data_IF_081941625397
#
_entry.id   IF_081941625397
#
_cell.length_a   1.000
_cell.length_b   1.000
_cell.length_c   1.000
_cell.angle_alpha   90.00
_cell.angle_beta   90.00
_cell.angle_gamma   90.00
#
_symmetry.space_group_name_H-M   'P 1'
#
loop_
_entity.id
_entity.type
_entity.pdbx_description
1 polymer ?
#
# COMPACT_ATOMS: atom_id res chain seq x y z
N UNK A 1 -38.88 -0.87 -5.08
CA UNK A 1 -36.98 -1.37 -4.79
C UNK A 1 -36.28 -0.65 -4.97
N UNK A 2 -35.47 -0.35 -6.36
CA UNK A 2 -34.56 0.44 -7.00
C UNK A 2 -34.25 1.68 -5.88
N UNK A 3 -35.11 2.69 -5.43
CA UNK A 3 -34.77 3.26 -4.50
C UNK A 3 -34.60 3.20 -3.36
N UNK A 4 -35.13 2.06 -2.50
CA UNK A 4 -35.02 1.47 -1.10
C UNK A 4 -33.34 0.72 -1.09
N UNK A 5 -33.05 0.30 -2.30
CA UNK A 5 -31.55 -0.46 -2.20
C UNK A 5 -30.46 0.75 -2.60
N UNK A 6 -31.11 1.91 -3.28
CA UNK A 6 -30.02 3.17 -3.35
C UNK A 6 -29.65 3.67 -2.10
N UNK A 7 -30.96 3.77 -1.16
CA UNK A 7 -30.62 4.45 0.11
C UNK A 7 -30.00 3.46 1.32
N UNK A 8 -30.64 2.28 1.08
CA UNK A 8 -30.07 1.27 2.17
C UNK A 8 -28.58 1.31 2.01
N UNK A 9 -27.97 1.00 0.29
CA UNK A 9 -26.45 1.59 -0.13
C UNK A 9 -25.65 3.06 0.36
N UNK A 10 -26.68 3.72 0.12
CA UNK A 10 -25.83 4.82 1.22
C UNK A 10 -25.59 5.07 2.68
N UNK A 11 -26.43 4.38 3.54
CA UNK A 11 -26.78 4.44 4.93
C UNK A 11 -25.31 3.07 5.14
N UNK A 12 -25.42 1.92 4.42
CA UNK A 12 -24.06 0.93 4.62
C UNK A 12 -22.63 1.94 4.59
N UNK A 13 -23.10 2.87 3.36
CA UNK A 13 -21.11 3.70 3.13
C UNK A 13 -21.04 4.58 3.81
N UNK A 14 -22.14 5.05 4.41
CA UNK A 14 -21.65 5.97 5.61
C UNK A 14 -21.24 5.39 6.95
N UNK A 15 -21.64 4.58 7.32
CA UNK A 15 -21.73 3.82 8.22
C UNK A 15 -20.23 2.89 8.64
N UNK A 16 -19.55 2.38 7.07
CA UNK A 16 -17.98 2.28 6.94
C UNK A 16 -16.98 3.33 6.96
N UNK A 17 -18.09 4.52 6.44
CA UNK A 17 -16.49 5.71 6.68
C UNK A 17 -16.65 6.63 8.02
N UNK A 18 -17.51 5.89 8.88
CA UNK A 18 -17.56 6.46 10.84
C UNK A 18 -16.67 5.43 11.50
N UNK A 19 -16.00 5.49 11.66
CA UNK A 19 -15.17 4.13 12.46
C UNK A 19 -15.09 4.15 13.93
N UNK A 20 -16.68 5.18 14.41
CA UNK A 20 -16.20 5.64 15.79
C UNK A 20 -17.78 4.56 17.01
N UNK A 21 -18.35 3.98 16.00
CA UNK A 21 -18.89 2.96 16.89
C UNK A 21 -19.28 1.55 15.94
N UNK A 22 -18.84 0.59 16.57
CA UNK A 22 -19.06 -0.41 16.41
C UNK A 22 -20.46 -1.25 15.85
N UNK A 23 -21.30 -0.55 16.86
CA UNK A 23 -22.64 -0.75 16.55
C UNK A 23 -23.32 -0.86 15.49
N UNK A 24 -23.36 0.86 14.53
CA UNK A 24 -23.96 1.56 13.52
C UNK A 24 -23.86 0.50 12.28
N UNK A 25 -22.56 -0.01 12.11
CA UNK A 25 -22.05 -1.12 11.16
C UNK A 25 -22.94 -2.14 11.13
N UNK A 26 -23.21 -2.85 11.98
CA UNK A 26 -23.57 -4.14 12.18
C UNK A 26 -25.47 -3.56 11.93
N UNK A 27 -26.42 -2.65 12.34
CA UNK A 27 -27.54 -2.35 12.05
C UNK A 27 -27.76 -1.96 10.45
N UNK A 28 -26.59 -1.46 10.23
CA UNK A 28 -26.81 -1.10 8.58
C UNK A 28 -26.58 -2.11 7.81
N UNK A 29 -25.55 -2.94 7.78
CA UNK A 29 -25.85 -4.39 7.58
C UNK A 29 -27.25 -4.93 7.45
N UNK A 30 -27.73 -4.99 9.07
CA UNK A 30 -28.98 -5.68 8.98
C UNK A 30 -30.22 -5.27 7.91
N UNK A 31 -30.15 -3.50 7.79
CA UNK A 31 -31.15 -3.21 7.13
C UNK A 31 -31.22 -3.04 5.94
N UNK A 32 -29.28 -3.42 5.41
CA UNK A 32 -29.25 -4.01 4.02
C UNK A 32 -29.62 -5.13 3.31
N UNK A 33 -29.66 -5.94 4.40
CA UNK A 33 -29.79 -7.66 4.30
C UNK A 33 -31.47 -7.42 4.02
N UNK A 34 -32.30 -7.34 5.00
CA UNK A 34 -33.34 -7.06 4.90
C UNK A 34 -34.23 -6.45 3.80
N UNK A 35 -33.61 -5.45 2.95
CA UNK A 35 -33.95 -4.73 1.75
C UNK A 35 -33.67 -5.61 0.80
N UNK A 36 -32.70 -6.80 0.46
CA UNK A 36 -32.26 -7.25 -0.40
C UNK A 36 -32.85 -8.86 -0.84
N UNK A 37 -33.27 -9.05 0.51
CA UNK A 37 -33.83 -10.34 0.78
C UNK A 37 -35.09 -10.23 -0.40
N UNK A 38 -35.22 -11.75 -1.45
CA UNK A 38 -35.77 -12.23 -2.13
C UNK A 38 -37.62 -12.29 -1.81
N UNK A 39 -38.43 -10.83 -2.30
CA UNK A 39 -39.54 -11.34 -1.98
C UNK A 39 -40.10 -12.73 -2.63
N UNK A 40 -40.16 -13.64 -2.28
CA UNK A 40 -40.79 -15.29 -2.51
C UNK A 40 -42.12 -15.11 -3.19
N UNK A 41 -41.96 -14.99 -4.66
CA UNK A 41 -42.73 -15.46 -5.98
C UNK A 41 -42.25 -14.25 -6.90
N UNK A 42 -41.51 -14.68 -7.85
CA UNK A 42 -41.01 -13.86 -9.11
C UNK A 42 -40.01 -14.22 -9.63
N UNK A 43 -40.33 -15.15 -10.79
CA UNK A 43 -39.34 -15.47 -12.10
C UNK A 43 -39.03 -14.11 -12.61
N UNK A 44 -37.72 -14.01 -13.06
CA UNK A 44 -37.05 -13.18 -14.03
C UNK A 44 -36.25 -12.18 -13.20
N UNK A 45 -34.94 -12.07 -13.93
CA UNK A 45 -33.96 -11.40 -13.99
C UNK A 45 -32.61 -11.58 -12.59
N UNK A 46 -32.23 -12.29 -14.10
CA UNK A 46 -31.00 -13.18 -13.17
C UNK A 46 -29.86 -13.38 -13.89
N UNK A 47 -29.26 -11.83 -14.18
CA UNK A 47 -27.89 -11.12 -14.74
C UNK A 47 -27.16 -10.55 -14.17
N UNK A 48 -27.87 -9.40 -12.48
CA UNK A 48 -27.26 -8.18 -12.64
C UNK A 48 -26.52 -8.50 -11.39
N UNK A 49 -26.30 -9.96 -10.60
CA UNK A 49 -26.58 -10.03 -9.32
C UNK A 49 -25.22 -10.89 -8.72
N UNK A 50 -24.58 -10.84 -9.59
CA UNK A 50 -23.23 -11.85 -9.51
C UNK A 50 -22.03 -11.33 -9.52
N UNK A 51 -21.87 -9.96 -9.29
CA UNK A 51 -20.78 -8.98 -9.63
C UNK A 51 -20.46 -8.38 -7.77
N UNK A 52 -21.56 -8.53 -7.41
CA UNK A 52 -21.98 -7.75 -5.62
C UNK A 52 -21.28 -8.62 -4.32
N UNK A 53 -21.64 -10.20 -4.98
CA UNK A 53 -21.71 -10.88 -3.88
C UNK A 53 -20.14 -12.02 -4.05
N UNK A 54 -19.16 -11.77 -5.12
CA UNK A 54 -18.17 -11.77 -5.65
C UNK A 54 -16.97 -11.56 -4.76
N UNK A 55 -17.23 -10.19 -5.17
CA UNK A 55 -16.56 -9.11 -4.71
C UNK A 55 -16.21 -8.74 -2.84
N UNK A 56 -17.31 -9.85 -2.24
CA UNK A 56 -16.87 -9.88 -0.71
C UNK A 56 -16.70 -11.37 -0.08
N UNK A 57 -16.27 -12.11 -1.39
CA UNK A 57 -15.77 -13.61 -0.74
C UNK A 57 -14.34 -13.55 -0.79
N UNK A 58 -14.23 -13.08 -2.29
CA UNK A 58 -13.05 -12.76 -2.78
C UNK A 58 -12.02 -11.64 -1.66
N UNK A 59 -12.60 -11.11 -0.79
CA UNK A 59 -11.58 -10.74 0.24
C UNK A 59 -11.70 -11.09 1.60
N UNK A 60 -12.62 -12.44 1.75
CA UNK A 60 -12.48 -13.02 3.03
C UNK A 60 -11.72 -14.76 3.06
N UNK A 61 -11.06 -14.82 1.68
CA UNK A 61 -10.71 -15.98 1.45
C UNK A 61 -8.80 -15.37 1.44
N UNK A 62 -8.59 -14.66 1.69
CA UNK A 62 -6.93 -13.93 1.79
C UNK A 62 -6.34 -14.54 3.29
N UNK A 63 -7.02 -15.16 4.23
CA UNK A 63 -7.00 -14.74 5.09
C UNK A 63 -6.90 -16.45 6.06
N UNK A 64 -6.65 -17.31 5.04
CA UNK A 64 -6.64 -19.29 5.25
C UNK A 64 -5.54 -19.89 4.82
N UNK A 65 -5.07 -20.04 6.19
CA UNK A 65 -3.31 -20.86 5.91
C UNK A 65 -3.92 -22.10 5.15
N UNK A 66 -2.92 -21.99 3.60
CA UNK A 66 -3.35 -23.65 3.33
C UNK A 66 -2.31 -24.65 3.92
N UNK A 67 -3.01 -25.42 4.33
CA UNK A 67 -2.23 -26.42 4.68
C UNK A 67 -1.71 -27.43 3.84
N UNK A 68 -0.04 -27.31 2.86
CA UNK A 68 0.06 -28.23 2.28
C UNK A 68 1.72 -29.20 2.97
N UNK A 69 1.15 -30.41 3.22
CA UNK A 69 2.55 -31.07 3.33
C UNK A 69 3.98 -30.96 2.49
N UNK A 70 4.89 -30.57 2.87
CA UNK A 70 6.27 -30.57 2.43
C UNK A 70 7.12 -31.69 3.71
N UNK A 71 8.22 -32.42 2.89
CA UNK A 71 8.79 -33.36 3.69
C UNK A 71 9.69 -33.04 4.68
N UNK A 72 10.18 -33.27 5.76
CA UNK A 72 11.30 -33.48 7.03
C UNK A 72 12.55 -33.48 6.34
N UNK A 73 13.55 -32.37 6.32
CA UNK A 73 14.93 -32.58 6.34
C UNK A 73 15.27 -32.13 8.37
N UNK A 74 16.19 -33.03 8.29
CA UNK A 74 15.94 -33.28 10.25
C UNK A 74 17.27 -32.45 9.70
N UNK A 75 17.59 -31.30 11.16
CA UNK A 75 19.10 -31.10 11.52
C UNK A 75 19.04 -29.32 12.11
N UNK A 76 19.62 -29.74 13.48
CA UNK A 76 19.36 -28.78 14.67
C UNK A 76 19.39 -27.37 15.55
N UNK A 77 18.26 -27.10 15.97
CA UNK A 77 18.80 -25.85 16.89
C UNK A 77 17.67 -25.96 17.95
N UNK A 78 18.00 -26.82 18.96
CA UNK A 78 17.90 -26.41 20.33
C UNK A 78 18.45 -25.06 20.37
N UNK A 79 18.43 -23.83 20.87
CA UNK A 79 18.72 -22.63 21.42
C UNK A 79 17.87 -21.49 21.43
N UNK A 80 16.57 -21.44 20.70
CA UNK A 80 15.40 -20.43 20.54
C UNK A 80 14.18 -20.44 21.51
N UNK A 81 13.97 -21.68 22.08
CA UNK A 81 12.93 -22.16 22.89
C UNK A 81 13.16 -21.16 24.43
N UNK A 82 14.80 -20.78 24.44
CA UNK A 82 14.66 -20.23 25.97
C UNK A 82 14.59 -18.39 26.13
N UNK A 83 14.60 -18.18 24.85
CA UNK A 83 14.22 -16.21 24.80
C UNK A 83 13.00 -15.73 24.90
N UNK A 84 11.73 -16.70 23.99
CA UNK A 84 10.54 -16.51 24.12
C UNK A 84 10.01 -16.28 25.76
N UNK A 85 10.64 -16.78 26.66
CA UNK A 85 9.41 -17.01 27.73
C UNK A 85 9.74 -15.47 28.73
N UNK A 86 11.22 -14.91 28.41
CA UNK A 86 11.40 -13.72 29.19
C UNK A 86 10.90 -12.22 28.28
N UNK A 87 10.07 -12.20 27.37
CA UNK A 87 9.35 -10.90 26.56
C UNK A 87 8.03 -10.33 26.75
N UNK A 88 7.16 -11.07 28.18
CA UNK A 88 5.80 -10.67 28.32
C UNK A 88 5.75 -10.93 29.58
N UNK A 89 6.28 -9.90 29.55
CA UNK A 89 5.73 -9.52 31.05
C UNK A 89 5.87 -7.88 31.75
N UNK A 90 5.23 -7.19 30.96
CA UNK A 90 4.34 -5.83 31.31
C UNK A 90 3.94 -5.88 32.52
N UNK A 91 4.24 -5.26 33.75
CA UNK A 91 3.56 -5.31 34.85
C UNK A 91 2.46 -3.98 34.42
N UNK A 92 1.58 -4.44 34.33
CA UNK A 92 -0.25 -3.69 34.65
C UNK A 92 -0.31 -3.38 35.86
N UNK A 93 0.38 -1.81 36.38
CA UNK A 93 0.06 -1.41 37.67
C UNK A 93 -1.64 -1.60 37.97
N UNK A 94 -1.97 -2.77 38.68
CA UNK A 94 -3.15 -3.04 39.50
C UNK A 94 -2.99 -2.26 40.73
N UNK A 95 -3.73 -1.46 41.23
CA UNK A 95 -3.82 -1.05 42.02
C UNK A 95 -5.05 -1.99 42.62
N UNK A 96 -4.35 -2.76 43.06
CA UNK A 96 -5.20 -3.89 44.32
C UNK A 96 -3.98 -4.80 44.57
N UNK A 97 -3.10 -5.07 45.30
CA UNK A 97 -3.17 -6.40 46.83
C UNK A 97 -3.78 -6.08 47.94
N UNK A 98 -3.78 -7.15 48.87
CA UNK A 98 -4.21 -6.61 50.18
C UNK A 98 -2.67 -6.90 51.44
N UNK A 99 -2.83 -6.53 51.95
CA UNK A 99 -2.08 -6.14 52.85
C UNK A 99 -1.67 -7.45 53.64
N UNK A 100 -0.64 -8.09 52.99
CA UNK A 100 -0.25 -9.80 53.46
C UNK A 100 0.38 -9.42 54.93
N UNK A 101 -0.12 -9.83 56.16
CA UNK A 101 0.33 -9.75 57.19
C UNK A 101 1.54 -10.70 57.00
N UNK A 102 2.99 -10.51 57.36
CA UNK A 102 3.74 -11.05 57.85
C UNK A 102 3.34 -11.69 59.34
N UNK A 103 3.20 -13.32 59.31
CA UNK A 103 2.66 -13.58 60.46
C UNK A 103 4.48 -14.10 60.58
N UNK A 104 4.64 -13.29 62.10
CA UNK A 104 5.87 -13.63 62.92
C UNK A 104 5.69 -14.81 63.30
N UNK A 105 7.14 -15.81 63.54
CA UNK A 105 7.11 -16.95 64.19
C UNK A 105 6.70 -17.37 65.73
N UNK A 106 6.13 -17.65 66.00
CA UNK A 106 5.75 -18.24 67.52
C UNK A 106 6.45 -18.47 68.11
N UNK A 107 7.86 -17.97 68.53
CA UNK A 107 8.95 -18.50 70.11
C UNK A 107 8.02 -18.58 70.97
N UNK A 108 7.71 -19.94 71.18
CA UNK A 108 7.11 -20.24 72.48
C UNK A 108 8.18 -19.83 73.96
N UNK A 109 7.50 -19.25 74.41
CA UNK A 109 8.64 -18.57 75.57
C UNK A 109 7.85 -18.83 76.98
N UNK A 110 8.32 -20.24 77.49
CA UNK A 110 7.50 -21.05 78.66
C UNK A 110 7.86 -19.93 80.08
N UNK A 111 5.98 -19.62 79.71
CA UNK A 111 6.10 -18.82 81.49
C UNK A 111 6.79 -19.47 82.63
N UNK A 112 7.97 -18.87 83.49
CA UNK A 112 8.35 -18.96 84.57
C UNK A 112 7.69 -17.95 85.31
N UNK A 113 6.95 -18.28 86.06
CA UNK A 113 6.00 -16.92 87.23
C UNK A 113 7.18 -17.33 88.50
N UNK A 114 8.03 -15.92 88.50
CA UNK A 114 8.42 -15.12 89.44
C UNK A 114 7.61 -14.42 90.23
N UNK A 115 7.40 -14.29 91.02
CA UNK A 115 6.60 -13.05 91.50
C UNK A 115 7.40 -11.60 92.17
N UNK A 116 6.92 -10.55 91.03
CA UNK A 116 7.05 -9.62 90.73
C UNK A 116 6.92 -8.56 92.38
N UNK A 117 7.84 -8.19 92.58
CA UNK A 117 8.54 -7.35 94.17
C UNK A 117 7.33 -5.83 93.34
N UNK A 118 7.06 -5.34 94.57
CA UNK A 118 6.00 -4.15 94.71
C UNK A 118 7.12 -2.99 93.98
N UNK A 119 6.40 -2.03 93.03
CA UNK A 119 6.96 -1.36 92.15
C UNK A 119 7.03 0.08 93.16
N UNK A 120 7.90 0.92 93.35
CA UNK A 120 7.50 2.32 94.36
C UNK A 120 7.07 2.98 93.08
N UNK A 121 6.47 3.47 94.25
CA UNK A 121 4.78 4.72 93.26
C UNK A 121 5.60 6.13 92.92
N UNK A 122 5.98 6.39 92.34
CA UNK A 122 6.46 7.12 91.01
C UNK A 122 5.84 8.20 91.10
N UNK A 123 5.67 8.96 92.16
CA UNK A 123 4.84 10.39 91.10
C UNK A 123 5.71 11.08 89.65
N UNK A 124 5.00 10.82 88.77
CA UNK A 124 5.52 11.47 87.48
C UNK A 124 5.09 12.73 87.31
N UNK A 125 5.93 13.46 87.13
CA UNK A 125 5.62 14.55 86.04
C UNK A 125 4.62 14.18 85.22
N UNK A 126 3.38 13.81 85.33
CA UNK A 126 2.59 13.27 83.88
C UNK A 126 2.94 13.98 82.64
N UNK A 127 2.46 15.30 82.77
CA UNK A 127 2.33 16.10 81.39
C UNK A 127 3.36 16.25 80.97
N UNK A 128 4.70 16.60 81.06
CA UNK A 128 5.85 17.29 80.25
C UNK A 128 6.52 15.85 79.55
N UNK A 129 6.30 15.09 80.83
CA UNK A 129 6.69 13.52 80.00
C UNK A 129 5.90 12.90 79.02
N UNK A 130 4.78 13.26 78.89
CA UNK A 130 3.60 12.89 77.36
C UNK A 130 3.84 13.65 76.91
N UNK A 131 3.97 14.98 76.84
CA UNK A 131 5.32 15.84 75.54
C UNK A 131 6.19 15.54 75.09
N UNK A 132 6.98 14.59 75.71
CA UNK A 132 8.12 14.29 75.46
C UNK A 132 7.92 13.15 74.18
N UNK A 133 7.38 12.20 74.99
CA UNK A 133 7.41 11.43 74.30
C UNK A 133 6.00 11.19 72.79
N UNK A 134 5.23 12.05 72.96
CA UNK A 134 4.45 12.61 71.84
C UNK A 134 5.57 13.05 70.78
N UNK A 135 6.22 13.88 71.21
CA UNK A 135 7.14 14.65 70.01
C UNK A 135 8.15 13.63 69.59
N UNK A 136 9.17 12.77 70.07
CA UNK A 136 9.09 11.18 69.80
C UNK A 136 8.85 10.71 68.87
N UNK A 137 7.55 9.97 69.53
CA UNK A 137 6.56 9.25 69.06
C UNK A 137 6.37 9.78 67.14
N UNK A 138 6.51 11.21 66.88
CA UNK A 138 6.25 12.33 65.95
C UNK A 138 7.37 12.23 65.07
N UNK A 139 9.32 12.41 65.67
CA UNK A 139 9.96 12.58 64.94
C UNK A 139 10.15 10.72 64.28
N UNK A 140 10.13 9.54 65.23
CA UNK A 140 9.85 8.66 64.91
C UNK A 140 8.85 8.02 63.63
N UNK A 141 8.00 8.56 63.62
CA UNK A 141 6.79 8.58 62.42
C UNK A 141 7.72 9.36 60.84
N UNK A 142 8.23 10.21 60.99
CA UNK A 142 9.05 11.08 60.44
C UNK A 142 10.12 10.01 59.80
N UNK A 143 10.92 10.07 60.33
CA UNK A 143 11.93 8.97 60.20
C UNK A 143 11.58 7.63 59.27
N UNK A 144 10.34 7.11 59.99
CA UNK A 144 9.98 5.64 58.96
C UNK A 144 9.53 5.94 57.74
N UNK A 145 8.95 7.30 57.32
CA UNK A 145 8.13 8.17 56.27
C UNK A 145 9.57 8.16 55.12
N UNK A 146 9.98 8.85 56.10
CA UNK A 146 11.67 9.41 55.24
C UNK A 146 12.38 8.26 55.02
N UNK A 147 12.40 7.25 55.72
CA UNK A 147 13.07 5.76 55.39
C UNK A 147 12.34 4.78 54.42
N UNK A 148 10.88 4.79 54.11
CA UNK A 148 10.22 4.41 53.06
C UNK A 148 10.31 5.06 51.76
N UNK A 149 10.27 6.79 52.08
CA UNK A 149 9.99 7.43 50.71
C UNK A 149 11.73 7.00 49.77
N UNK A 150 12.69 6.96 50.89
CA UNK A 150 13.55 6.24 50.13
C UNK A 150 14.17 5.26 49.75
N UNK A 151 13.47 4.48 50.24
CA UNK A 151 13.48 2.86 49.72
C UNK A 151 12.78 2.40 48.45
N UNK A 152 11.68 3.78 48.26
CA UNK A 152 10.80 3.52 47.03
C UNK A 152 11.71 4.05 46.03
N UNK A 153 12.32 5.30 46.07
CA UNK A 153 12.88 6.13 45.27
C UNK A 153 14.18 5.55 44.57
N UNK A 154 14.84 4.49 45.67
CA UNK A 154 15.63 3.81 45.22
C UNK A 154 15.39 2.41 44.51
N UNK A 155 14.45 1.75 44.94
CA UNK A 155 13.63 0.86 43.81
C UNK A 155 12.75 1.27 42.82
N UNK A 156 12.43 2.57 42.64
CA UNK A 156 11.97 2.89 41.11
C UNK A 156 13.51 3.12 40.53
N UNK A 157 14.41 4.23 40.76
CA UNK A 157 16.16 3.77 39.78
C UNK A 157 16.82 2.70 39.54
N UNK A 158 16.21 1.44 40.72
CA UNK A 158 16.91 -0.12 40.20
C UNK A 158 15.97 -0.27 39.09
N UNK A 159 14.81 -0.40 39.23
CA UNK A 159 13.79 -0.67 38.10
C UNK A 159 13.87 0.04 36.60
N UNK A 160 14.36 1.33 37.09
CA UNK A 160 15.00 2.02 35.57
C UNK A 160 16.34 1.85 35.20
N UNK A 161 16.85 1.33 35.88
CA UNK A 161 18.50 1.06 35.28
C UNK A 161 18.08 -0.37 34.68
N UNK A 162 17.32 -1.18 35.05
CA UNK A 162 16.78 -2.26 34.24
C UNK A 162 16.20 -2.27 33.21
N UNK A 163 15.07 -1.37 33.01
CA UNK A 163 14.37 -1.20 32.10
C UNK A 163 15.05 -0.66 30.81
N UNK A 164 16.15 0.12 31.41
CA UNK A 164 17.33 0.78 30.52
C UNK A 164 18.00 -0.14 30.04
N UNK A 165 18.47 -0.92 30.32
CA UNK A 165 19.87 -1.68 29.75
C UNK A 165 19.14 -2.89 29.42
N UNK A 166 17.86 -3.46 29.71
CA UNK A 166 16.65 -4.33 28.35
C UNK A 166 16.44 -3.30 27.06
N UNK A 167 16.26 -1.84 27.09
CA UNK A 167 16.13 -1.47 25.88
C UNK A 167 17.30 -1.44 24.86
N UNK A 168 18.38 -0.99 26.04
CA UNK A 168 19.90 -1.34 25.27
C UNK A 168 19.89 -2.39 24.66
N UNK A 169 19.85 -3.26 24.62
CA UNK A 169 19.71 -4.75 24.63
C UNK A 169 18.81 -5.25 23.42
N UNK A 170 18.01 -5.25 23.65
CA UNK A 170 16.93 -4.87 22.48
C UNK A 170 16.75 -4.41 21.62
N UNK A 171 17.77 -2.90 21.51
CA UNK A 171 17.91 -2.67 20.05
C UNK A 171 18.84 -2.87 19.72
N UNK A 172 20.22 -3.99 20.34
CA UNK A 172 21.17 -4.43 19.83
C UNK A 172 20.92 -5.63 19.28
N UNK A 173 19.98 -6.48 20.01
CA UNK A 173 19.52 -8.02 19.45
C UNK A 173 18.68 -7.11 17.76
N UNK A 174 18.00 -6.54 17.51
CA UNK A 174 17.33 -5.87 16.26
C UNK A 174 18.15 -5.51 15.88
N UNK A 175 19.13 -4.70 15.55
CA UNK A 175 20.06 -4.25 14.89
C UNK A 175 20.91 -5.13 14.17
N UNK A 176 20.94 -6.63 14.72
CA UNK A 176 21.92 -7.60 14.46
C UNK A 176 21.24 -9.09 13.75
N UNK A 177 19.68 -8.73 14.15
CA UNK A 177 19.09 -10.31 13.68
C UNK A 177 17.60 -9.67 13.53
N UNK A 178 17.49 -8.15 13.58
CA UNK A 178 15.53 -8.27 13.61
C UNK A 178 15.27 -7.69 12.04
N UNK A 179 14.05 -7.87 11.69
CA UNK A 179 13.23 -6.98 10.15
C UNK A 179 13.35 -5.92 10.29
N UNK A 180 12.75 -5.09 9.78
CA UNK A 180 12.81 -3.88 9.32
C UNK A 180 11.84 -3.23 10.63
N UNK A 181 11.03 -3.90 10.85
CA UNK A 181 9.90 -3.88 11.96
C UNK A 181 9.83 -3.75 13.28
N UNK A 182 11.25 -5.05 13.25
CA UNK A 182 11.64 -5.08 14.66
C UNK A 182 12.53 -3.58 15.36
N UNK A 183 13.58 -3.40 13.96
CA UNK A 183 14.50 -2.53 14.75
C UNK A 183 14.12 -1.19 14.34
N UNK A 184 12.71 -0.94 13.61
CA UNK A 184 11.59 0.49 13.97
C UNK A 184 10.89 0.50 15.17
N UNK A 185 10.29 -0.63 15.65
CA UNK A 185 10.10 -1.03 17.14
C UNK A 185 10.89 -0.37 18.17
N UNK A 186 12.36 -1.28 18.24
CA UNK A 186 13.00 -0.80 19.44
C UNK A 186 13.69 0.23 18.97
N UNK A 187 13.93 0.74 18.24
CA UNK A 187 14.31 2.66 17.93
C UNK A 187 13.28 3.26 18.80
N UNK A 188 12.10 3.21 17.75
CA UNK A 188 10.67 3.83 18.66
C UNK A 188 11.24 3.78 20.22
N UNK A 189 10.87 2.50 20.71
CA UNK A 189 10.56 2.44 22.56
C UNK A 189 11.49 2.79 22.63
N UNK A 190 13.19 2.95 22.65
CA UNK A 190 14.34 3.70 22.96
C UNK A 190 13.96 5.18 23.50
N UNK A 191 13.72 5.35 21.97
CA UNK A 191 13.45 7.24 21.77
C UNK A 191 12.29 7.69 22.61
N UNK A 192 11.19 6.62 22.89
CA UNK A 192 10.29 7.06 23.50
C UNK A 192 10.32 7.24 25.02
N UNK A 193 11.10 6.16 25.63
CA UNK A 193 10.85 6.05 26.72
C UNK A 193 12.14 6.64 27.53
N UNK A 194 13.44 6.59 27.06
CA UNK A 194 14.53 7.41 27.63
C UNK A 194 14.43 8.84 27.12
N UNK A 195 13.80 9.61 26.00
CA UNK A 195 13.90 10.77 25.40
C UNK A 195 15.33 11.32 24.79
N UNK A 196 15.39 11.83 23.69
CA UNK A 196 16.44 12.16 23.10
C UNK A 196 17.63 12.73 24.45
N UNK A 197 17.05 13.39 25.20
CA UNK A 197 17.77 15.04 25.88
C UNK A 197 18.37 13.81 26.85
N UNK A 198 18.17 12.98 27.48
CA UNK A 198 18.63 12.57 28.72
C UNK A 198 19.68 11.23 28.67
N UNK A 199 20.10 11.08 26.77
CA UNK A 199 21.13 10.12 25.74
C UNK A 199 22.61 10.42 26.47
N UNK A 200 22.86 9.83 27.19
CA UNK A 200 25.01 10.01 27.38
C UNK A 200 25.34 10.10 25.97
N UNK A 201 26.67 10.20 25.71
CA UNK A 201 27.40 10.20 24.66
C UNK A 201 27.40 8.45 23.70
N UNK A 202 27.48 7.21 24.79
CA UNK A 202 27.68 6.12 24.29
C UNK A 202 26.12 5.88 23.61
N UNK A 203 24.98 6.45 24.71
CA UNK A 203 23.90 5.68 23.72
C UNK A 203 23.18 6.44 22.78
N UNK A 204 23.35 7.96 22.48
CA UNK A 204 23.32 8.51 21.61
C UNK A 204 23.79 8.30 20.23
N UNK A 205 25.48 7.74 20.67
CA UNK A 205 26.00 6.66 19.39
C UNK A 205 25.03 5.43 19.15
N UNK A 206 24.62 4.66 19.97
CA UNK A 206 23.88 3.55 20.13
C UNK A 206 22.94 3.51 18.94
N UNK A 207 21.79 4.72 19.31
CA UNK A 207 20.63 5.33 18.73
C UNK A 207 20.90 5.33 17.50
N UNK A 208 21.82 6.06 16.97
CA UNK A 208 22.42 6.78 15.83
C UNK A 208 22.89 5.82 15.29
N UNK A 209 23.95 4.57 15.36
CA UNK A 209 23.84 3.59 14.68
C UNK A 209 22.98 2.51 14.14
N UNK A 210 21.54 2.40 15.10
CA UNK A 210 20.45 2.13 14.95
C UNK A 210 19.78 2.83 14.02
N UNK A 211 19.88 3.62 13.44
CA UNK A 211 18.60 4.78 12.94
C UNK A 211 19.44 4.69 11.67
N UNK A 212 21.02 4.47 11.48
CA UNK A 212 21.36 4.19 10.12
C UNK A 212 21.40 2.63 9.64
N UNK A 213 21.00 1.59 10.53
CA UNK A 213 21.14 0.48 10.17
C UNK A 213 19.48 0.55 9.63
N UNK A 214 18.89 0.68 10.39
CA UNK A 214 17.27 1.07 9.77
C UNK A 214 17.53 1.56 8.12
N UNK A 215 17.99 2.47 8.07
CA UNK A 215 17.86 3.41 6.91
C UNK A 215 18.68 2.43 5.62
N UNK A 216 19.50 1.30 6.07
CA UNK A 216 20.10 0.59 5.20
C UNK A 216 19.19 -0.98 4.92
N UNK A 217 19.00 -1.16 5.98
CA UNK A 217 17.74 -2.48 5.78
C UNK A 217 16.42 -1.89 5.00
N UNK A 218 15.89 -0.65 5.23
CA UNK A 218 14.99 0.24 4.19
C UNK A 218 15.72 0.23 3.21
N UNK A 219 16.69 0.82 2.66
CA UNK A 219 16.60 1.06 1.46
C UNK A 219 17.28 -0.58 0.45
N UNK A 220 17.81 -1.24 1.36
CA UNK A 220 17.97 -2.99 0.33
C UNK A 220 16.21 -3.55 0.37
N UNK A 221 15.59 -3.09 1.43
CA UNK A 221 13.78 -3.85 1.23
C UNK A 221 13.18 -2.70 -0.52
N UNK A 222 13.98 -1.59 -0.48
CA UNK A 222 13.32 -1.15 -1.47
C UNK A 222 14.05 -1.36 -2.84
N UNK A 223 15.70 -1.70 -2.63
CA UNK A 223 15.48 -2.41 -3.91
C UNK A 223 15.54 -3.51 -4.79
N UNK A 224 15.02 -4.55 -3.35
CA UNK A 224 14.46 -5.86 -3.69
C UNK A 224 13.04 -5.29 -4.01
N UNK A 225 12.03 -4.78 -3.27
CA UNK A 225 11.35 -4.36 -3.63
C UNK A 225 10.72 -4.04 -5.44
N UNK A 226 11.84 -2.84 -5.32
CA UNK A 226 11.69 -2.38 -6.73
C UNK A 226 12.12 -3.58 -8.10
N UNK A 227 13.33 -4.29 -7.68
CA UNK A 227 13.24 -4.88 -8.87
C UNK A 227 12.04 -5.77 -8.78
N UNK A 228 11.80 -6.55 -8.17
CA UNK A 228 10.59 -7.16 -8.33
C UNK A 228 9.82 -6.88 -9.24
N UNK A 229 9.10 -5.49 -8.95
CA UNK A 229 8.06 -4.88 -9.48
C UNK A 229 8.21 -4.34 -10.74
N UNK A 230 9.68 -4.51 -11.01
CA UNK A 230 10.24 -4.14 -12.55
C UNK A 230 10.17 -5.22 -13.30
N UNK A 231 10.39 -6.40 -12.92
CA UNK A 231 10.25 -7.90 -13.44
C UNK A 231 8.99 -8.25 -13.36
N UNK A 232 7.85 -7.72 -12.59
CA UNK A 232 6.34 -8.45 -12.84
C UNK A 232 6.11 -7.53 -13.60
N UNK A 233 6.54 -6.32 -13.85
CA UNK A 233 5.87 -5.40 -14.86
C UNK A 233 3.97 -5.04 -14.34
N UNK A 234 3.58 -5.00 -13.00
CA UNK A 234 2.45 -4.56 -12.87
C UNK A 234 2.60 -3.05 -12.67
N UNK A 235 1.62 -1.97 -13.02
CA UNK A 235 1.74 -0.59 -12.95
C UNK A 235 1.75 -0.20 -11.52
N UNK A 236 -0.12 -0.81 -10.91
CA UNK A 236 -0.10 -0.45 -9.48
C UNK A 236 1.12 -1.00 -8.42
N UNK A 237 1.74 -1.67 -8.15
CA UNK A 237 3.01 -2.58 -7.37
C UNK A 237 3.99 -1.57 -7.53
N UNK A 238 3.95 -0.74 -9.02
CA UNK A 238 5.42 0.03 -9.41
C UNK A 238 5.35 1.07 -8.83
N UNK A 239 4.02 1.57 -9.11
CA UNK A 239 3.60 2.68 -8.92
C UNK A 239 3.74 3.00 -7.78
N UNK A 240 3.29 2.04 -6.84
CA UNK A 240 2.88 2.60 -5.14
C UNK A 240 4.64 2.07 -4.45
N UNK A 241 5.18 1.51 -4.74
CA UNK A 241 6.65 1.38 -4.13
C UNK A 241 7.62 2.60 -4.60
N UNK A 242 7.57 2.97 -6.29
CA UNK A 242 7.85 4.47 -7.05
C UNK A 242 7.53 5.74 -5.67
N UNK A 243 6.28 5.57 -5.55
CA UNK A 243 5.48 6.42 -4.57
C UNK A 243 6.24 6.84 -3.35
N UNK A 244 6.33 5.38 -2.61
CA UNK A 244 6.92 4.68 -0.97
C UNK A 244 8.16 5.50 -1.41
N UNK A 245 9.27 5.18 -2.30
CA UNK A 245 10.33 6.11 -2.22
C UNK A 245 10.22 7.16 -2.53
N UNK A 246 10.12 7.82 -3.07
CA UNK A 246 9.52 8.87 -3.29
C UNK A 246 9.28 10.22 -2.08
N UNK A 247 8.34 9.25 -0.95
CA UNK A 247 8.24 10.15 -0.04
C UNK A 247 8.99 9.84 1.09
N UNK A 248 9.85 8.94 0.95
CA UNK A 248 10.40 8.38 2.29
C UNK A 248 11.71 8.62 2.11
N UNK A 249 11.90 9.35 0.57
CA UNK A 249 13.28 10.16 0.35
C UNK A 249 14.08 10.90 0.76
N UNK A 250 12.96 12.16 0.96
CA UNK A 250 12.49 13.58 1.71
C UNK A 250 13.70 13.43 3.58
N UNK A 251 13.68 12.56 3.87
CA UNK A 251 14.42 11.85 5.58
C UNK A 251 15.59 10.85 4.79
N UNK A 252 15.43 10.07 3.95
CA UNK A 252 16.72 9.33 3.83
C UNK A 252 17.79 9.49 2.45
N UNK A 253 17.48 10.64 1.62
CA UNK A 253 18.34 11.29 0.64
C UNK A 253 19.01 12.28 1.00
N UNK A 254 18.98 13.21 1.84
CA UNK A 254 19.88 14.14 2.03
C UNK A 254 21.46 14.15 1.97
N UNK A 255 21.87 13.26 1.37
CA UNK A 255 23.47 12.89 1.27
C UNK A 255 23.65 12.39 -0.06
N UNK A 256 24.54 12.50 -1.17
CA UNK A 256 25.20 12.24 -1.95
C UNK A 256 25.83 10.88 -2.52
N UNK A 257 25.48 10.47 -1.59
CA UNK A 257 26.93 9.03 -1.57
C UNK A 257 25.86 7.74 -1.07
N UNK A 258 24.29 7.82 -1.83
CA UNK A 258 23.82 6.84 -1.92
C UNK A 258 24.59 6.24 -3.52
N UNK A 259 24.21 4.71 -3.51
CA UNK A 259 24.64 3.94 -4.46
C UNK A 259 24.02 4.70 -5.71
N UNK A 260 24.70 5.23 -6.53
CA UNK A 260 24.53 5.25 -7.97
C UNK A 260 23.74 4.40 -8.68
N UNK A 261 23.99 3.14 -8.50
CA UNK A 261 23.26 2.32 -8.69
C UNK A 261 21.34 2.07 -8.52
N UNK A 262 21.12 2.34 -7.00
CA UNK A 262 20.11 2.44 -6.93
C UNK A 262 18.86 3.49 -7.50
N UNK A 263 19.64 4.66 -7.72
CA UNK A 263 19.09 5.69 -8.66
C UNK A 263 19.03 5.27 -10.09
N UNK A 264 20.12 4.92 -10.30
CA UNK A 264 19.76 3.98 -11.92
C UNK A 264 18.44 3.56 -11.82
N UNK A 265 18.39 2.15 -11.16
CA UNK A 265 17.17 1.53 -10.75
C UNK A 265 15.97 1.99 -10.48
N UNK A 266 15.88 3.40 -9.65
CA UNK A 266 14.63 4.16 -9.75
C UNK A 266 14.32 4.82 -10.99
N UNK A 267 15.20 5.48 -11.92
CA UNK A 267 14.96 6.26 -12.73
C UNK A 267 14.67 4.97 -14.07
N UNK A 268 15.35 3.37 -14.15
CA UNK A 268 14.49 2.30 -14.95
C UNK A 268 13.38 2.18 -14.59
N UNK A 269 12.71 1.89 -13.36
CA UNK A 269 11.71 1.82 -12.41
C UNK A 269 10.70 2.89 -13.47
N UNK A 270 10.85 4.31 -13.24
CA UNK A 270 9.97 5.47 -13.97
C UNK A 270 9.30 5.10 -15.29
N UNK A 271 11.42 4.93 -15.92
CA UNK A 271 11.13 4.17 -17.32
C UNK A 271 9.90 3.58 -18.05
N UNK A 272 10.19 2.29 -17.26
CA UNK A 272 9.04 0.78 -17.14
C UNK A 272 7.96 1.62 -17.22
N UNK A 273 7.44 2.76 -15.82
CA UNK A 273 6.11 2.63 -15.55
C UNK A 273 5.37 3.50 -16.43
N UNK A 274 6.10 4.41 -16.74
CA UNK A 274 5.67 5.56 -18.12
C UNK A 274 5.72 4.85 -19.50
N UNK A 275 6.19 3.70 -19.35
CA UNK A 275 6.27 2.18 -20.91
C UNK A 275 4.66 1.78 -20.55
N UNK A 276 4.37 1.09 -19.29
CA UNK A 276 3.52 0.60 -19.43
C UNK A 276 1.70 1.29 -19.33
N UNK A 277 2.14 2.57 -18.60
CA UNK A 277 0.95 3.68 -18.58
C UNK A 277 0.88 3.81 -20.15
N UNK A 278 1.68 4.21 -20.98
CA UNK A 278 1.56 4.13 -22.32
C UNK A 278 0.78 3.48 -23.18
N UNK A 279 1.05 2.03 -22.84
CA UNK A 279 0.98 0.52 -23.18
C UNK A 279 -1.01 0.41 -23.01
N UNK A 280 -1.30 0.85 -21.58
CA UNK A 280 -2.69 0.70 -21.32
C UNK A 280 -3.41 1.74 -21.84
N UNK A 281 -2.64 3.21 -21.90
CA UNK A 281 -3.41 4.18 -23.15
C UNK A 281 -4.08 3.85 -24.31
N UNK A 282 -2.90 2.91 -24.97
CA UNK A 282 -3.12 2.70 -26.43
C UNK A 282 -4.27 1.97 -26.74
N UNK A 283 -4.49 0.73 -25.39
CA UNK A 283 -5.01 -0.31 -25.05
C UNK A 283 -6.72 -0.36 -25.53
N UNK A 284 -6.69 0.98 -23.90
CA UNK A 284 -8.12 1.69 -24.20
C UNK A 284 -8.13 2.46 -25.19
N UNK A 285 -7.41 3.14 -25.58
CA UNK A 285 -7.61 4.02 -26.99
C UNK A 285 -8.56 3.37 -27.90
N UNK A 286 -7.91 1.74 -28.20
CA UNK A 286 -8.23 0.87 -29.09
C UNK A 286 -9.62 0.43 -28.73
N UNK A 287 -9.79 -0.08 -27.29
CA UNK A 287 -11.01 -0.77 -26.83
C UNK A 287 -12.27 0.16 -27.47
N UNK A 288 -12.17 1.53 -27.08
CA UNK A 288 -13.06 3.10 -27.34
C UNK A 288 -12.95 3.20 -28.54
N UNK A 289 -12.37 2.67 -29.33
CA UNK A 289 -12.20 3.14 -30.75
C UNK A 289 -14.04 2.78 -31.24
N UNK A 290 -14.18 4.26 -32.62
CA UNK A 290 -15.50 4.22 -32.80
C UNK A 290 -15.53 3.36 -34.11
N UNK A 291 -17.13 2.31 -33.64
CA UNK A 291 -17.10 1.32 -34.83
C UNK A 291 -16.99 1.71 -35.88
N UNK A 292 -17.46 2.90 -36.95
CA UNK A 292 -17.09 4.03 -37.66
C UNK A 292 -15.76 3.39 -38.06
N UNK A 293 -14.99 3.68 -37.63
CA UNK A 293 -13.50 3.56 -37.88
C UNK A 293 -12.86 2.26 -38.03
N UNK A 294 -13.48 0.86 -37.69
CA UNK A 294 -12.86 -0.45 -37.65
C UNK A 294 -13.99 -0.61 -38.42
N UNK A 295 -15.25 0.01 -38.98
CA UNK A 295 -15.79 -0.55 -40.35
C UNK A 295 -15.20 -0.16 -41.24
N UNK A 296 -14.52 1.10 -41.33
CA UNK A 296 -13.86 2.10 -42.42
C UNK A 296 -11.91 1.03 -42.93
N UNK A 297 -11.60 0.59 -41.80
CA UNK A 297 -10.84 -0.62 -42.11
C UNK A 297 -11.41 -1.73 -42.88
N UNK A 298 -11.95 -2.34 -42.15
CA UNK A 298 -12.47 -3.46 -43.13
C UNK A 298 -13.26 -3.10 -44.27
N UNK A 299 -13.90 -1.80 -44.82
CA UNK A 299 -14.46 -1.52 -46.21
C UNK A 299 -13.41 -1.63 -47.34
N UNK A 300 -12.01 -1.87 -47.06
CA UNK A 300 -11.28 -1.53 -47.68
C UNK A 300 -10.81 -2.80 -48.84
N UNK A 301 -11.72 -2.80 -50.41
CA UNK A 301 -11.31 -3.92 -51.07
C UNK A 301 -10.12 -4.11 -51.02
N UNK A 302 -9.32 -2.98 -51.67
CA UNK A 302 -7.46 -2.73 -51.46
C UNK A 302 -6.97 -2.04 -50.46
N UNK A 303 -6.51 -2.29 -49.23
CA UNK A 303 -6.07 -0.94 -48.63
C UNK A 303 -5.04 -0.37 -48.75
N UNK A 304 -4.70 0.94 -48.32
CA UNK A 304 -3.56 1.40 -48.39
C UNK A 304 -2.29 0.75 -48.28
N UNK A 305 -1.12 0.27 -48.42
CA UNK A 305 -0.05 -0.10 -48.06
C UNK A 305 0.30 0.16 -46.83
N UNK A 306 0.30 1.46 -46.24
CA UNK A 306 0.33 1.82 -44.50
C UNK A 306 -0.39 1.18 -43.80
N UNK A 307 -1.80 1.26 -43.84
CA UNK A 307 -2.77 0.61 -43.69
C UNK A 307 -2.66 -1.26 -43.08
N UNK A 308 -2.64 -1.74 -43.95
CA UNK A 308 -2.25 -2.93 -44.20
C UNK A 308 -0.94 -3.57 -43.20
N UNK A 309 -0.03 -2.85 -43.56
CA UNK A 309 1.47 -3.13 -42.54
C UNK A 309 0.60 -3.03 -41.24
N UNK A 310 0.37 -1.74 -40.77
CA UNK A 310 -0.24 -1.62 -39.59
C UNK A 310 -0.91 -3.02 -39.50
N UNK A 311 -2.08 -3.38 -39.87
CA UNK A 311 -2.89 -4.54 -39.44
C UNK A 311 -1.99 -5.94 -39.74
N UNK A 312 -1.25 -6.01 -40.22
CA UNK A 312 -0.26 -7.12 -40.07
C UNK A 312 -0.17 -6.94 -38.60
N UNK A 313 1.16 -6.10 -39.00
CA UNK A 313 2.10 -6.18 -37.72
C UNK A 313 0.91 -6.41 -36.59
N UNK A 314 0.01 -5.69 -36.41
CA UNK A 314 -1.24 -6.13 -34.99
C UNK A 314 -1.28 -7.46 -35.12
N UNK A 315 -1.92 -8.28 -36.44
CA UNK A 315 -1.85 -9.46 -35.85
C UNK A 315 -1.18 -10.21 -35.59
N UNK A 316 -0.20 -9.82 -36.16
CA UNK A 316 1.49 -10.75 -35.83
C UNK A 316 1.62 -11.09 -34.77
N UNK A 317 1.54 -9.70 -33.66
CA UNK A 317 1.48 -9.37 -32.07
C UNK A 317 0.38 -10.14 -30.93
N UNK A 318 -0.19 -10.33 -32.14
CA UNK A 318 -1.61 -11.26 -31.49
C UNK A 318 -1.72 -12.66 -31.65
N UNK A 319 -0.55 -13.22 -32.30
CA UNK A 319 0.19 -14.36 -32.30
C UNK A 319 -0.75 -15.24 -33.70
N UNK A 320 -0.83 -14.55 -34.65
CA UNK A 320 -1.03 -14.93 -36.25
C UNK A 320 -0.01 -15.35 -36.97
N UNK A 321 -0.26 -16.94 -37.56
CA UNK A 321 0.73 -16.56 -38.35
C UNK A 321 1.47 -16.13 -39.83
N UNK A 322 2.57 -16.03 -39.80
CA UNK A 322 3.41 -15.37 -41.12
C UNK A 322 2.93 -15.34 -42.08
N UNK A 323 2.12 -16.72 -42.40
CA UNK A 323 1.62 -17.16 -43.46
C UNK A 323 -0.09 -17.07 -43.80
N UNK A 324 -0.57 -16.24 -43.17
CA UNK A 324 -2.42 -16.12 -42.83
C UNK A 324 -2.15 -14.22 -43.05
N UNK A 325 -1.49 -13.98 -43.06
CA UNK A 325 -1.41 -12.15 -42.33
C UNK A 325 -0.66 -11.77 -43.83
N UNK A 326 0.31 -12.49 -45.22
CA UNK A 326 1.05 -12.26 -45.76
C UNK A 326 -0.51 -11.53 -46.77
N UNK A 327 -1.95 -12.08 -47.02
CA UNK A 327 -2.97 -11.76 -47.92
C UNK A 327 -3.65 -11.05 -47.28
N UNK A 328 -4.32 -9.84 -47.98
CA UNK A 328 -5.02 -8.90 -47.54
C UNK A 328 -6.56 -9.97 -46.86
N UNK A 329 -6.87 -10.60 -47.80
CA UNK A 329 -8.26 -11.36 -47.70
C UNK A 329 -8.31 -12.27 -46.55
N UNK A 330 -6.92 -12.99 -46.18
CA UNK A 330 -7.25 -13.56 -44.72
C UNK A 330 -7.09 -12.42 -43.74
N UNK A 331 -6.17 -11.71 -43.94
CA UNK A 331 -6.39 -10.79 -42.63
C UNK A 331 -7.75 -9.94 -42.54
N UNK A 332 -8.61 -9.62 -43.80
CA UNK A 332 -10.17 -9.04 -43.63
C UNK A 332 -10.76 -10.57 -42.90
N UNK A 333 -10.98 -11.05 -43.52
CA UNK A 333 -11.62 -12.39 -42.53
C UNK A 333 -11.23 -12.24 -41.04
N UNK A 334 -10.26 -12.19 -40.74
CA UNK A 334 -9.32 -12.06 -39.42
C UNK A 334 -10.08 -10.67 -38.62
N UNK A 335 -10.25 -9.89 -39.37
CA UNK A 335 -10.80 -8.54 -38.82
C UNK A 335 -12.79 -8.81 -38.79
N UNK A 336 -13.29 -9.62 -39.54
CA UNK A 336 -14.50 -9.99 -39.69
C UNK A 336 -14.87 -10.89 -38.47
N UNK A 337 -14.48 -11.68 -38.00
CA UNK A 337 -14.36 -12.28 -36.44
C UNK A 337 -14.93 -11.21 -34.83
N UNK A 338 -16.20 -11.68 -35.20
CA UNK A 338 -16.65 -11.06 -33.69
C UNK A 338 -16.64 -11.91 -32.33
N UNK A 339 -17.16 -11.26 -30.89
CA UNK A 339 -17.11 -11.59 -29.76
C UNK A 339 -15.37 -11.96 -29.41
N UNK A 340 -15.48 -13.19 -28.77
CA UNK A 340 -14.24 -13.38 -28.15
C UNK A 340 -12.96 -13.18 -28.83
N UNK A 341 -13.15 -13.97 -30.60
CA UNK A 341 -11.86 -13.75 -31.37
C UNK A 341 -12.00 -12.35 -32.02
N UNK A 342 -13.12 -10.84 -31.43
CA UNK A 342 -13.06 -9.66 -31.88
C UNK A 342 -11.41 -9.16 -31.59
N UNK A 343 -10.96 -8.06 -33.11
CA UNK A 343 -9.53 -7.82 -33.02
C UNK A 343 -9.33 -6.67 -31.36
N UNK A 344 -10.70 -5.99 -31.54
CA UNK A 344 -10.50 -4.90 -29.78
C UNK A 344 -10.67 -5.72 -28.78
N UNK A 345 -10.89 -7.23 -28.63
CA UNK A 345 -11.11 -8.39 -27.59
C UNK A 345 -9.51 -8.41 -27.29
N UNK A 346 -9.32 -8.73 -28.65
CA UNK A 346 -7.78 -9.64 -28.23
C UNK A 346 -6.73 -8.82 -27.69
N UNK A 347 -6.79 -7.68 -28.25
CA UNK A 347 -5.88 -6.29 -28.24
C UNK A 347 -6.04 -6.17 -27.17
N UNK A 348 -7.42 -5.92 -25.97
CA UNK A 348 -7.66 -5.99 -24.65
C UNK A 348 -7.00 -6.74 -23.70
N UNK A 349 -7.09 -8.26 -24.25
CA UNK A 349 -6.45 -9.46 -23.31
C UNK A 349 -4.41 -9.67 -23.91
N UNK A 350 -4.37 -9.11 -24.91
CA UNK A 350 -3.11 -9.30 -25.07
C UNK A 350 -1.99 -9.06 -24.26
N UNK A 351 -1.03 -10.02 -23.63
CA UNK A 351 -0.11 -9.51 -22.52
C UNK A 351 1.31 -9.66 -23.28
N UNK A 352 2.00 -8.42 -23.10
CA UNK A 352 3.43 -8.21 -23.56
C UNK A 352 4.06 -9.78 -23.10
N UNK A 353 4.28 -10.26 -22.12
CA UNK A 353 5.01 -11.22 -21.44
C UNK A 353 4.95 -12.60 -22.56
N UNK A 354 3.92 -12.44 -23.06
CA UNK A 354 3.80 -14.04 -23.75
C UNK A 354 4.67 -13.35 -25.11
N UNK A 355 4.61 -13.17 -25.78
CA UNK A 355 5.67 -12.04 -26.92
C UNK A 355 6.67 -12.17 -27.17
N UNK A 356 6.79 -13.29 -27.83
CA UNK A 356 8.69 -13.66 -28.36
C UNK A 356 9.15 -12.44 -29.08
N UNK A 357 10.36 -12.14 -28.64
CA UNK A 357 11.76 -10.80 -29.23
C UNK A 357 11.17 -10.85 -31.02
N UNK A 358 11.32 -11.92 -31.72
CA UNK A 358 11.43 -12.70 -33.10
C UNK A 358 9.94 -11.56 -33.49
N UNK A 359 9.16 -12.32 -32.56
CA UNK A 359 7.77 -11.71 -33.57
C UNK A 359 7.74 -10.27 -33.30
N UNK A 360 8.21 -9.39 -32.10
CA UNK A 360 8.46 -7.71 -32.30
C UNK A 360 8.94 -7.45 -32.59
N UNK A 361 10.40 -8.58 -33.40
CA UNK A 361 11.12 -7.73 -34.58
C UNK A 361 10.84 -7.80 -36.12
N UNK A 362 9.68 -8.77 -36.03
CA UNK A 362 9.21 -8.93 -37.50
C UNK A 362 7.91 -8.11 -37.73
N UNK A 363 7.03 -7.84 -36.44
CA UNK A 363 6.16 -6.90 -36.27
C UNK A 363 7.11 -5.39 -36.54
N UNK A 364 8.15 -4.84 -36.08
CA UNK A 364 8.72 -3.96 -36.36
C UNK A 364 9.32 -3.14 -37.30
N UNK A 365 10.39 -4.37 -38.58
CA UNK A 365 10.18 -4.21 -39.83
C UNK A 365 9.15 -3.93 -40.71
N UNK A 366 7.57 -4.45 -40.23
CA UNK A 366 6.76 -4.07 -41.31
C UNK A 366 6.08 -2.96 -41.13
N UNK A 367 6.44 -2.35 -39.93
CA UNK A 367 5.93 -0.91 -39.17
C UNK A 367 7.10 0.29 -39.15
N UNK A 368 8.34 0.28 -39.00
CA UNK A 368 9.26 0.62 -38.85
C UNK A 368 9.43 1.98 -39.95
N UNK A 369 9.40 1.74 -41.11
CA UNK A 369 9.50 2.56 -42.36
C UNK A 369 8.15 3.51 -42.43
N UNK A 370 7.67 3.19 -41.74
CA UNK A 370 6.07 4.15 -41.70
C UNK A 370 6.16 5.57 -40.46
N UNK A 371 5.90 6.62 -41.17
CA UNK A 371 5.46 8.01 -40.58
C UNK A 371 4.13 7.92 -39.85
N UNK A 372 4.32 8.07 -38.81
CA UNK A 372 2.77 8.34 -37.68
C UNK A 372 1.97 8.85 -38.32
N UNK A 373 2.40 10.21 -38.93
CA UNK A 373 1.24 11.58 -39.37
C UNK A 373 0.68 10.75 -40.74
N UNK A 374 1.78 9.97 -41.79
CA UNK A 374 1.00 9.63 -43.04
C UNK A 374 -0.13 8.66 -42.52
N UNK A 375 0.30 7.72 -41.76
CA UNK A 375 -0.48 6.80 -41.20
C UNK A 375 -1.99 7.34 -40.95
N UNK A 376 -2.04 8.51 -40.17
CA UNK A 376 -3.07 9.44 -39.61
C UNK A 376 -3.77 10.02 -40.61
N UNK A 377 -3.01 10.72 -41.39
CA UNK A 377 -3.78 11.22 -42.51
C UNK A 377 -4.85 10.21 -43.36
N UNK A 378 -3.85 8.93 -43.52
CA UNK A 378 -4.70 8.06 -44.54
C UNK A 378 -6.20 7.53 -43.48
N UNK A 379 -5.27 6.81 -42.09
CA UNK A 379 -7.16 6.70 -41.75
C UNK A 379 -6.87 6.69 -40.08
N UNK A 380 -7.34 7.42 -39.38
CA UNK A 380 -6.97 7.67 -37.81
C UNK A 380 -7.27 6.54 -37.19
N UNK A 381 -7.60 5.80 -37.86
CA UNK A 381 -8.16 4.49 -36.84
C UNK A 381 -7.31 3.24 -36.90
N UNK A 382 -6.28 3.42 -38.13
CA UNK A 382 -4.99 2.69 -38.33
C UNK A 382 -3.87 3.39 -37.19
N UNK A 383 -3.51 4.33 -37.50
CA UNK A 383 -3.10 5.16 -36.48
C UNK A 383 -3.30 4.84 -34.68
N UNK A 384 -3.82 4.69 -34.69
CA UNK A 384 -4.29 4.38 -33.43
C UNK A 384 -3.41 2.55 -32.60
N UNK A 385 -3.55 1.62 -33.97
CA UNK A 385 -3.23 0.67 -34.32
C UNK A 385 -1.48 0.96 -33.98
N UNK A 386 -1.22 1.56 -35.19
CA UNK A 386 -0.07 1.71 -35.35
C UNK A 386 1.50 2.34 -33.69
N UNK A 387 0.56 3.33 -32.94
CA UNK A 387 0.91 3.78 -31.87
C UNK A 387 1.01 2.84 -30.98
N UNK A 388 -0.02 1.55 -30.89
CA UNK A 388 0.18 0.22 -30.30
C UNK A 388 1.24 -0.50 -30.68
N UNK A 389 1.31 -0.43 -31.63
CA UNK A 389 1.94 -1.67 -32.39
C UNK A 389 3.30 -1.86 -31.88
N UNK A 390 3.98 -0.09 -31.85
CA UNK A 390 5.04 0.37 -31.64
C UNK A 390 5.28 0.28 -30.05
N UNK A 391 4.39 1.01 -29.40
CA UNK A 391 4.64 0.47 -27.87
C UNK A 391 4.56 -0.58 -27.41
N UNK A 392 4.10 -1.71 -27.77
CA UNK A 392 3.80 -3.02 -27.65
C UNK A 392 5.02 -3.85 -28.28
N UNK A 393 6.00 -3.41 -29.19
CA UNK A 393 7.25 -3.72 -29.42
C UNK A 393 8.45 -2.66 -28.47
N UNK A 394 8.18 -1.72 -28.49
CA UNK A 394 9.08 -1.08 -27.64
C UNK A 394 8.93 -1.89 -26.30
N UNK A 395 7.83 -2.32 -25.64
CA UNK A 395 8.03 -2.73 -24.40
C UNK A 395 8.72 -4.08 -24.18
N UNK A 396 8.80 -4.91 -25.52
CA UNK A 396 9.58 -6.35 -25.71
C UNK A 396 10.79 -6.15 -25.56
N UNK A 397 10.95 -5.23 -26.68
CA UNK A 397 12.46 -4.75 -26.73
C UNK A 397 13.17 -4.07 -25.13
N UNK A 398 12.34 -2.87 -24.41
CA UNK A 398 13.14 -2.89 -23.34
C UNK A 398 13.10 -3.86 -22.07
N UNK A 399 12.26 -4.84 -22.01
CA UNK A 399 12.08 -6.09 -21.14
C UNK A 399 13.51 -6.57 -21.61
N UNK A 400 14.07 -7.09 -22.76
CA UNK A 400 15.10 -7.66 -23.45
C UNK A 400 16.41 -6.81 -23.37
N UNK A 401 16.61 -5.92 -23.01
CA UNK A 401 17.97 -5.16 -22.11
C UNK A 401 17.92 -4.83 -24.07
N UNK A 402 17.15 -5.12 -24.95
CA UNK A 402 17.72 -4.31 -26.47
C UNK A 402 17.24 -3.36 -27.21
N UNK A 403 18.08 -2.04 -27.39
CA UNK A 403 18.03 -0.89 -27.75
C UNK A 403 17.06 -1.21 -29.23
N UNK A 404 15.71 -0.02 -29.53
CA UNK A 404 15.07 -0.90 -30.55
C UNK A 404 16.13 0.00 -31.77
N UNK A 405 16.30 -0.46 -33.11
CA UNK A 405 17.28 -0.48 -33.97
C UNK A 405 16.37 1.06 -34.65
N UNK A 406 16.85 2.39 -34.12
CA UNK A 406 16.14 3.74 -34.87
C UNK A 406 16.77 3.84 -36.16
N UNK A 407 16.12 3.42 -37.10
CA UNK A 407 16.16 4.41 -38.25
C UNK A 407 16.82 5.79 -38.34
N UNK A 408 17.72 5.84 -38.59
CA UNK A 408 18.67 7.12 -37.74
C UNK A 408 18.18 8.24 -38.88
N UNK A 409 17.54 8.09 -40.34
CA UNK A 409 16.67 8.76 -40.77
C UNK A 409 15.73 9.35 -40.80
N UNK A 410 14.72 8.96 -39.81
CA UNK A 410 13.73 9.77 -39.97
C UNK A 410 12.86 9.54 -38.49
N UNK A 411 13.57 10.64 -38.13
CA UNK A 411 13.25 11.07 -36.06
C UNK A 411 11.35 12.00 -36.32
N UNK A 412 10.35 11.21 -35.69
CA UNK A 412 9.57 11.70 -35.00
C UNK A 412 9.48 12.94 -34.56
N UNK A 413 8.81 13.44 -34.79
CA UNK A 413 9.20 15.51 -33.80
C UNK A 413 8.84 14.62 -32.39
N UNK A 414 10.27 14.98 -31.63
CA UNK A 414 9.95 14.57 -30.29
C UNK A 414 9.47 16.21 -29.72
N UNK A 415 8.13 16.58 -29.96
CA UNK A 415 7.52 17.29 -28.85
C UNK A 415 7.05 16.40 -27.76
N UNK A 416 7.94 15.88 -26.73
CA UNK A 416 8.44 16.14 -25.78
C UNK A 416 9.55 16.24 -25.17
N UNK A 417 9.54 17.14 -24.08
CA UNK A 417 10.50 18.19 -23.73
C UNK A 417 11.75 16.83 -22.83
N UNK A 418 12.67 17.06 -23.94
CA UNK A 418 14.15 16.23 -23.20
C UNK A 418 14.76 17.08 -21.79
N UNK A 419 14.87 16.16 -20.92
CA UNK A 419 15.59 16.15 -20.08
C UNK A 419 16.41 17.25 -18.82
N UNK A 420 15.51 18.55 -19.05
CA UNK A 420 15.53 19.39 -17.71
C UNK A 420 14.69 19.99 -17.03
N UNK A 421 13.37 19.05 -17.22
CA UNK A 421 11.98 19.20 -16.28
C UNK A 421 11.87 18.27 -15.05
N UNK A 422 13.17 17.57 -15.22
CA UNK A 422 12.49 16.20 -13.96
C UNK A 422 11.66 16.59 -12.96
N UNK A 423 11.62 17.92 -12.32
CA UNK A 423 11.36 18.28 -10.74
C UNK A 423 10.00 18.27 -10.70
N UNK A 424 9.73 19.38 -11.87
CA UNK A 424 8.68 19.99 -12.07
C UNK A 424 7.08 19.31 -12.89
N UNK A 425 7.76 18.54 -13.57
CA UNK A 425 6.45 17.95 -14.33
C UNK A 425 6.48 15.98 -13.08
N UNK A 426 7.50 15.46 -12.85
CA UNK A 426 6.91 15.14 -11.82
C UNK A 426 5.97 15.12 -10.55
N UNK A 427 5.88 16.57 -10.30
CA UNK A 427 4.98 17.21 -9.19
C UNK A 427 3.81 17.02 -9.94
N UNK A 428 3.48 17.80 -11.51
CA UNK A 428 2.50 18.31 -11.84
C UNK A 428 1.84 16.97 -12.19
N UNK A 429 2.53 15.69 -13.01
CA UNK A 429 2.10 14.38 -13.25
C UNK A 429 1.54 13.87 -11.91
N UNK A 430 2.11 13.36 -11.00
CA UNK A 430 1.74 13.16 -9.39
C UNK A 430 0.11 13.65 -8.59
N UNK A 431 0.22 15.47 -9.15
CA UNK A 431 -0.94 16.10 -8.60
C UNK A 431 -1.44 15.70 -10.37
N UNK A 432 -1.78 15.47 -10.90
CA UNK A 432 -2.98 14.77 -12.30
C UNK A 432 -3.14 13.85 -11.88
N UNK A 433 -2.32 12.64 -11.42
CA UNK A 433 -3.22 11.72 -11.34
C UNK A 433 -3.49 11.37 -9.44
N UNK A 434 -2.78 11.94 -8.71
CA UNK A 434 -3.46 12.25 -7.82
C UNK A 434 -4.34 12.76 -7.15
N UNK A 435 -4.96 13.40 -8.21
CA UNK A 435 -6.39 14.44 -7.98
C UNK A 435 -7.35 12.96 -7.77
N UNK A 436 -8.24 12.72 -6.85
CA UNK A 436 -9.18 11.87 -6.75
C UNK A 436 -10.50 12.55 -7.99
N UNK A 437 -10.73 11.18 -8.75
CA UNK A 437 -11.61 11.21 -9.82
C UNK A 437 -12.98 11.85 -9.00
N UNK A 438 -13.10 13.12 -9.28
CA UNK A 438 -14.18 14.05 -9.02
C UNK A 438 -15.44 13.21 -9.47
N UNK A 439 -16.32 12.75 -8.72
CA UNK A 439 -17.43 11.58 -8.90
C UNK A 439 -18.56 12.14 -9.63
N UNK A 440 -19.01 11.98 -10.48
CA UNK A 440 -19.49 12.84 -11.57
C UNK A 440 -20.59 13.18 -11.31
N UNK A 441 -20.93 14.33 -11.21
CA UNK A 441 -21.78 15.73 -10.77
C UNK A 441 -23.16 15.35 -11.46
N UNK A 442 -24.05 14.17 -11.78
CA UNK A 442 -24.99 14.80 -12.12
C UNK A 442 -25.58 15.55 -13.27
N UNK A 443 -25.36 15.16 -14.45
CA UNK A 443 -25.76 15.81 -15.26
C UNK A 443 -27.19 16.04 -15.64
N UNK A 444 -27.82 15.94 -14.82
CA UNK A 444 -29.36 16.17 -14.95
C UNK A 444 -29.77 18.13 -14.87
N UNK A 445 -29.44 18.76 -14.78
CA UNK A 445 -29.60 20.11 -15.03
C UNK A 445 -29.12 20.70 -15.86
N UNK A 446 -29.42 20.39 -17.55
CA UNK A 446 -29.43 21.14 -18.45
C UNK A 446 -30.49 20.98 -18.69
N UNK A 447 -31.67 20.75 -18.70
CA UNK A 447 -33.00 20.69 -19.13
C UNK A 447 -33.86 21.64 -18.74
N UNK A 448 -33.42 23.29 -18.31
CA UNK A 448 -34.78 23.69 -17.60
C UNK A 448 -34.42 25.45 -17.84
N UNK A 449 -33.38 25.67 -18.64
CA UNK A 449 -33.17 27.50 -19.19
C UNK A 449 -33.22 27.33 -20.79
N UNK A 450 -34.14 26.68 -21.18
CA UNK A 450 -34.79 27.29 -22.99
C UNK A 450 -35.84 27.27 -22.80
N UNK A 451 -36.79 27.92 -22.41
CA UNK A 451 -37.78 28.39 -23.12
C UNK A 451 -38.04 29.85 -23.03
N UNK A 452 -37.40 30.42 -24.53
CA UNK A 452 -37.21 32.07 -24.36
C UNK A 452 -38.09 31.82 -25.90
N UNK A 453 -39.37 32.40 -25.59
CA UNK A 453 -41.01 32.91 -26.48
C UNK A 453 -39.94 33.35 -27.84
N UNK A 454 -40.79 32.32 -28.89
CA UNK A 454 -40.42 33.46 -30.23
C UNK A 454 -41.69 33.55 -30.44
N UNK A 455 -41.74 35.01 -30.14
CA UNK A 455 -42.86 35.65 -30.88
C UNK A 455 -42.54 35.71 -32.47
N UNK A 456 -43.89 35.32 -33.12
CA UNK A 456 -43.89 35.73 -34.25
C UNK A 456 -44.09 36.83 -35.17
N UNK A 457 -43.34 37.05 -35.76
CA UNK A 457 -44.12 38.76 -36.69
C UNK A 457 -45.28 38.45 -37.32
N UNK A 458 -46.62 39.54 -37.14
CA UNK A 458 -47.39 39.21 -38.07
C UNK A 458 -46.86 40.22 -39.57
N UNK A 459 -47.15 39.21 -40.54
CA UNK A 459 -47.07 39.67 -41.72
C UNK A 459 -48.40 39.93 -42.35
N UNK A 460 -48.45 41.77 -42.23
CA UNK A 460 -49.30 42.56 -43.29
C UNK A 460 -50.31 42.20 -44.34
N UNK A 461 -51.27 42.15 -44.83
CA UNK A 461 -51.57 41.88 -45.60
C UNK A 461 -51.63 43.47 -46.38
N UNK A 462 -51.24 43.28 -47.95
CA UNK A 462 -51.45 43.90 -48.93
C UNK A 462 -51.88 43.25 -49.97
#
# INVERSE_FOLDING_TARGET
MKRRVSSARKSLKRAMMNEKEPGSLREAVEVFRMVCQPLEGGKEGEVERVDVVNEIKDKNDQNKPRNGLIHRAKTPSLRLKQIESNVRYFPQISEKEPKKRMKRPATAISRIKTPSPPLPRIVWGGERNLQLLRKAEKNLRRLEEEEQERMVEEESKVMWRKMKINLEENLRVSMKFGDRADMWRAVHEFTRYIGEESLNQNELKLLNEARTNLKLVTIEQYKENLTNAIKQRNIDILENILYQIENESEEFLPNQNLDNKFYADVTKGHQVLSHLCQLKKFRTAVMCMTRSLVSEITSYPSPPGAVRAVMAATYLLLGEDEKTIKSWSSLHSLMGKLGRESLTRRVAHCDSTNISLQVAQKSWALVSDLNFDKVKATNPGASTFYAWVTCMVNEIYSRNGIEIPTNEKKTLPRRFPSRKMTKKLNTEFWQRIARPHKPLENRNNINRKSKRVLKRPRTACI
#
